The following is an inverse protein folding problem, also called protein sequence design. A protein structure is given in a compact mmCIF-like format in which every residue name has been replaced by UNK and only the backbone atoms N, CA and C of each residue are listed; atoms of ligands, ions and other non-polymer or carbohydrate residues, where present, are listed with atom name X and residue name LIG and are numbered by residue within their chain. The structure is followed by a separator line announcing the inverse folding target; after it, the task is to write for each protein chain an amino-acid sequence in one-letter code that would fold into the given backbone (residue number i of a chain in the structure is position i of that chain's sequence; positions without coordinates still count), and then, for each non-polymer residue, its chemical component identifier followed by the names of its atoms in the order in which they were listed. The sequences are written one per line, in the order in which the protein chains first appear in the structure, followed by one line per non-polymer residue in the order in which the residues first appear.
data_IF_694948183586
#
_entry.id   IF_694948183586
#
_cell.length_a   1.000
_cell.length_b   1.000
_cell.length_c   1.000
_cell.angle_alpha   90.00
_cell.angle_beta   90.00
_cell.angle_gamma   90.00
#
_symmetry.space_group_name_H-M   'P 1'
#
loop_
_entity.id
_entity.type
_entity.pdbx_description
1 polymer ?
#
# COMPACT_ATOMS: atom_id res chain seq x y z
N UNK A 1 -29.85 -5.88 6.53
CA UNK A 1 -28.40 -5.11 5.64
C UNK A 1 -27.29 -6.45 5.33
N UNK A 2 -27.32 -6.75 4.42
CA UNK A 2 -26.63 -8.25 4.20
C UNK A 2 -25.26 -7.29 3.00
N UNK A 3 -24.18 -6.50 4.13
CA UNK A 3 -23.19 -5.87 3.20
C UNK A 3 -22.73 -6.62 2.03
N UNK A 4 -22.93 -6.13 1.46
CA UNK A 4 -22.18 -6.83 -0.22
C UNK A 4 -20.55 -7.24 0.63
N UNK A 5 -20.19 -8.24 0.46
CA UNK A 5 -19.32 -8.60 0.40
C UNK A 5 -18.42 -8.12 -0.38
N UNK A 6 -17.85 -7.15 -0.89
CA UNK A 6 -16.95 -6.38 -1.40
C UNK A 6 -15.54 -7.27 -0.79
N UNK A 7 -15.08 -7.94 -2.22
CA UNK A 7 -13.81 -8.29 -2.42
C UNK A 7 -12.69 -7.74 -1.75
N UNK A 8 -12.63 -7.35 -0.80
CA UNK A 8 -11.32 -6.51 -0.28
C UNK A 8 -10.40 -7.64 -0.06
N UNK A 9 -9.32 -6.93 -1.11
CA UNK A 9 -7.49 -7.48 -0.67
C UNK A 9 -7.28 -7.22 -0.12
N UNK A 10 -6.15 -7.95 0.93
CA UNK A 10 -5.29 -7.24 2.28
C UNK A 10 -3.94 -7.16 1.13
N UNK A 11 -3.56 -5.57 1.15
CA UNK A 11 -2.51 -5.12 0.41
C UNK A 11 -1.34 -4.43 1.97
N UNK A 12 -0.27 -4.69 1.32
CA UNK A 12 0.89 -4.56 2.42
C UNK A 12 1.99 -3.37 1.89
N UNK A 13 2.17 -2.39 2.74
CA UNK A 13 3.26 -1.44 2.22
C UNK A 13 4.77 -1.94 1.70
N UNK A 14 5.01 -1.45 0.61
CA UNK A 14 6.07 -2.26 -0.34
C UNK A 14 6.86 -1.09 -0.48
N UNK A 15 6.33 0.06 -0.85
CA UNK A 15 6.83 1.45 -1.16
C UNK A 15 6.79 2.81 -0.38
N UNK A 16 7.53 3.55 0.24
CA UNK A 16 6.95 5.04 0.54
C UNK A 16 7.96 6.05 -0.05
N UNK A 17 7.95 6.65 -1.20
CA UNK A 17 8.44 7.57 -1.40
C UNK A 17 8.46 9.07 -1.03
N UNK A 18 8.87 10.10 -0.42
CA UNK A 18 8.28 11.76 -0.41
C UNK A 18 8.69 12.16 -1.60
N UNK A 19 8.68 13.33 -2.17
CA UNK A 19 8.35 14.24 -2.96
C UNK A 19 8.65 15.73 -2.04
N UNK A 20 9.62 15.87 -2.25
CA UNK A 20 10.05 17.16 -1.55
C UNK A 20 10.30 18.45 -2.46
N UNK A 21 9.99 18.36 -3.72
CA UNK A 21 10.56 19.31 -5.09
C UNK A 21 9.64 20.22 -4.99
N UNK A 22 7.89 20.47 -4.70
CA UNK A 22 6.84 21.71 -4.74
C UNK A 22 5.83 21.12 -3.80
N UNK A 23 5.36 20.17 -3.77
CA UNK A 23 4.30 19.95 -3.10
C UNK A 23 4.39 18.71 -2.48
N UNK A 24 4.79 18.84 -0.85
CA UNK A 24 5.21 17.99 -0.12
C UNK A 24 4.32 16.18 -0.16
N UNK A 25 4.70 15.74 -1.05
CA UNK A 25 3.65 14.69 -1.68
C UNK A 25 4.57 13.65 -1.34
N UNK A 26 3.50 12.83 -0.59
CA UNK A 26 3.76 11.63 -0.06
C UNK A 26 3.17 10.14 -1.35
N UNK A 27 3.70 9.02 -1.94
CA UNK A 27 3.43 8.52 -2.66
C UNK A 27 3.38 7.17 -1.74
N UNK A 28 2.20 6.65 -1.05
CA UNK A 28 2.23 5.05 -0.36
C UNK A 28 2.11 3.96 -1.44
N UNK A 29 2.98 3.02 -1.87
CA UNK A 29 2.80 2.00 -2.48
C UNK A 29 2.60 0.68 -2.10
N UNK A 30 1.29 0.32 -1.92
CA UNK A 30 1.27 -1.05 -1.28
C UNK A 30 0.69 -2.05 -2.65
N UNK A 31 1.48 -3.81 -1.94
CA UNK A 31 0.76 -4.25 -3.06
C UNK A 31 0.77 -6.20 -2.17
N UNK A 32 -0.01 -6.78 -2.91
CA UNK A 32 -0.85 -8.10 -2.39
C UNK A 32 0.54 -8.58 -2.04
N UNK A 33 0.62 -10.19 -1.31
CA UNK A 33 1.73 -10.79 -0.53
C UNK A 33 1.97 -11.89 -2.01
N UNK A 34 1.32 -12.13 -3.16
CA UNK A 34 1.35 -12.53 -4.63
C UNK A 34 2.23 -11.04 -5.15
N UNK A 35 2.32 -10.32 -4.87
CA UNK A 35 2.73 -9.25 -5.64
C UNK A 35 1.97 -8.85 -7.43
N UNK A 36 1.16 -9.62 -7.19
CA UNK A 36 0.51 -9.52 -9.29
C UNK A 36 -0.64 -8.14 -8.81
N UNK A 37 -1.02 -8.05 -7.68
CA UNK A 37 -2.05 -6.64 -7.12
C UNK A 37 -0.97 -5.39 -6.86
N UNK A 38 -1.37 -3.99 -7.05
CA UNK A 38 -1.01 -3.33 -6.41
C UNK A 38 -1.85 -2.28 -5.69
N UNK A 39 -2.00 -0.99 -4.79
CA UNK A 39 -2.90 -0.40 -4.70
C UNK A 39 -1.75 1.15 -4.68
N UNK A 40 -1.77 2.21 -5.04
CA UNK A 40 -1.00 3.91 -4.70
C UNK A 40 -1.92 4.55 -4.48
N UNK A 41 -1.19 5.29 -3.16
CA UNK A 41 -2.11 6.11 -2.77
C UNK A 41 -1.16 7.45 -2.53
N UNK A 42 -1.71 8.29 -3.06
CA UNK A 42 -0.81 9.56 -3.52
C UNK A 42 -1.08 10.85 -2.04
N UNK A 43 -1.00 11.09 -1.09
CA UNK A 43 -0.90 12.15 0.05
C UNK A 43 -0.40 13.16 -0.26
N UNK A 44 -0.72 14.81 -0.06
CA UNK A 44 -0.43 15.69 -0.05
C UNK A 44 -0.69 15.87 1.63
N UNK A 45 0.99 16.02 2.22
CA UNK A 45 0.96 16.79 3.60
C UNK A 45 0.89 18.05 3.44
N UNK A 46 -0.05 18.69 4.14
CA UNK A 46 -0.42 19.51 4.74
C UNK A 46 0.69 20.14 5.77
N UNK A 47 1.60 19.37 6.05
CA UNK A 47 2.75 20.04 7.63
C UNK A 47 3.35 18.86 7.42
N UNK A 48 5.19 18.73 7.89
CA UNK A 48 5.64 17.82 7.94
C UNK A 48 5.40 16.80 9.45
N UNK A 49 4.41 17.33 10.14
CA UNK A 49 4.34 16.54 11.82
C UNK A 49 3.20 16.11 11.40
N UNK A 50 1.82 16.21 10.46
CA UNK A 50 1.06 15.87 9.44
C UNK A 50 1.02 14.30 9.43
N UNK A 51 1.62 13.41 9.93
CA UNK A 51 1.85 12.31 9.24
C UNK A 51 1.12 11.40 9.84
N UNK A 52 -0.28 11.68 9.12
CA UNK A 52 -1.40 10.39 8.98
C UNK A 52 -0.91 9.23 9.23
N UNK A 53 -1.38 8.68 10.41
CA UNK A 53 -0.54 7.36 10.53
C UNK A 53 -0.44 6.56 9.64
N UNK A 54 0.58 5.52 8.84
CA UNK A 54 0.55 4.79 7.58
C UNK A 54 0.80 3.46 8.57
N UNK A 55 -0.09 2.46 8.08
CA UNK A 55 -0.41 1.28 8.26
C UNK A 55 0.45 0.30 7.56
N UNK A 56 0.71 -1.09 8.19
CA UNK A 56 1.72 -1.59 7.67
C UNK A 56 0.99 -2.66 6.41
N UNK A 57 -0.67 -2.71 6.25
CA UNK A 57 -1.48 -3.18 6.01
C UNK A 57 -2.78 -2.64 6.06
N UNK A 58 -3.45 -2.71 4.42
CA UNK A 58 -4.85 -2.01 3.97
C UNK A 58 -5.28 -2.63 3.72
N UNK A 59 -6.94 -3.55 3.84
CA UNK A 59 -8.02 -3.52 3.22
C UNK A 59 -8.33 -2.87 1.67
N UNK A 60 -8.44 -3.50 0.72
CA UNK A 60 -9.01 -2.55 -0.47
C UNK A 60 -9.85 -3.63 -1.48
N UNK A 61 -10.63 -2.34 -2.06
CA UNK A 61 -11.31 -3.07 -3.16
C UNK A 61 -10.83 -3.42 -4.11
N UNK A 62 -10.63 -5.38 -4.42
CA UNK A 62 -9.76 -5.61 -5.57
C UNK A 62 -9.97 -5.08 -6.55
N UNK A 63 -11.45 -3.74 -7.34
CA UNK A 63 -11.48 -3.47 -8.08
C UNK A 63 -10.35 -1.84 -8.57
N UNK A 64 -10.07 -1.17 -7.34
CA UNK A 64 -9.55 -0.13 -6.88
C UNK A 64 -7.31 -0.68 -7.38
N UNK A 65 -7.26 -1.80 -7.34
CA UNK A 65 -6.21 -2.53 -7.51
C UNK A 65 -5.88 -2.22 -8.71
N UNK A 66 -4.96 -1.92 -9.00
CA UNK A 66 -3.86 -1.64 -10.55
C UNK A 66 -3.22 -3.66 -10.39
N UNK A 67 -3.12 -4.04 -11.80
CA UNK A 67 -2.58 -4.91 -12.14
C UNK A 67 -0.80 -4.98 -12.00
N UNK A 68 -0.07 -5.55 -11.45
CA UNK A 68 1.29 -5.35 -12.35
C UNK A 68 1.86 -6.27 -13.50
N UNK A 69 2.12 -5.52 -14.49
CA UNK A 69 2.53 -6.24 -15.62
C UNK A 69 4.35 -6.75 -15.99
N UNK A 70 5.13 -5.97 -14.88
CA UNK A 70 6.48 -6.56 -15.41
C UNK A 70 6.47 -7.56 -14.02
N UNK A 71 7.39 -8.71 -14.52
CA UNK A 71 7.58 -9.62 -13.81
C UNK A 71 8.46 -9.01 -12.71
N UNK A 72 9.65 -8.88 -12.52
CA UNK A 72 10.70 -8.54 -12.13
C UNK A 72 9.62 -7.52 -10.88
N UNK A 73 8.96 -6.64 -11.08
CA UNK A 73 8.59 -5.80 -10.71
C UNK A 73 7.20 -6.70 -9.19
N UNK A 74 6.49 -7.04 -9.65
CA UNK A 74 5.93 -8.02 -8.97
C UNK A 74 6.83 -9.31 -8.17
N UNK A 75 7.84 -9.83 -8.33
CA UNK A 75 8.48 -10.67 -7.49
C UNK A 75 8.97 -9.34 -6.40
N UNK A 76 9.29 -8.28 -6.73
CA UNK A 76 9.57 -7.49 -5.61
C UNK A 76 8.84 -7.06 -4.54
N UNK A 77 7.85 -6.48 -5.30
CA UNK A 77 6.68 -5.87 -4.18
C UNK A 77 6.10 -7.73 -3.27
N UNK A 78 6.25 -8.63 -4.17
CA UNK A 78 5.69 -9.63 -3.25
C UNK A 78 6.67 -10.38 -2.21
N UNK A 79 7.98 -9.92 -2.55
CA UNK A 79 8.90 -10.37 -1.41
C UNK A 79 8.69 -9.08 -0.20
N UNK A 80 8.89 -8.33 -0.33
CA UNK A 80 8.32 -6.71 0.71
C UNK A 80 7.34 -7.26 1.18
N UNK A 81 6.07 -7.45 0.53
CA UNK A 81 4.63 -7.49 1.39
C UNK A 81 4.85 -8.98 1.91
N UNK A 82 5.22 -9.81 1.89
CA UNK A 82 5.19 -11.09 2.64
C UNK A 82 6.21 -10.46 4.19
N UNK A 83 6.95 -9.99 3.64
CA UNK A 83 8.10 -9.38 5.28
C UNK A 83 7.21 -8.75 5.69
N UNK A 84 6.58 -7.84 5.28
CA UNK A 84 5.71 -7.14 5.84
C UNK A 84 4.72 -7.38 6.57
N UNK A 85 4.09 -8.57 6.55
CA UNK A 85 3.41 -9.23 6.58
C UNK A 85 3.95 -9.79 7.78
N UNK A 86 5.04 -10.59 7.34
CA UNK A 86 5.50 -11.33 8.44
C UNK A 86 6.31 -10.72 9.87
N UNK A 87 6.30 -9.59 9.90
CA UNK A 87 6.77 -8.73 10.68
C UNK A 87 6.20 -8.03 11.41
N UNK A 88 4.98 -7.59 10.72
CA UNK A 88 3.82 -6.69 11.06
C UNK A 88 2.21 -6.81 11.32
N UNK A 89 1.72 -6.49 12.05
CA UNK A 89 0.06 -6.89 11.63
C UNK A 89 -0.17 -6.03 10.87
N UNK A 90 -0.98 -5.90 9.81
CA UNK A 90 -1.95 -5.14 9.00
C UNK A 90 -2.37 -3.39 9.65
N UNK A 91 -2.95 -3.61 10.88
CA UNK A 91 -3.06 -2.27 11.24
C UNK A 91 -1.52 -1.73 12.76
N UNK A 92 -0.69 -2.30 12.64
CA UNK A 92 0.62 -1.09 12.73
C UNK A 92 0.70 -0.41 12.07
N UNK A 93 1.66 0.58 12.73
CA UNK A 93 1.75 1.71 12.31
C UNK A 93 3.36 2.26 11.72
N UNK A 94 3.79 2.64 10.67
CA UNK A 94 5.00 2.76 10.37
C UNK A 94 5.81 3.90 9.70
#
# INVERSE_FOLDING_TARGET
MASAATDTVRVWLVERTYSDDEQNLIILTYATTDGERYFRKERALTSFTDVRDTTAGVDVESDNLGAVDDPDLREQYAAEAQRMAEVHDPDDVI
#
